data_IF_148738746648
#
_entry.id   IF_148738746648
#
_cell.length_a   1.000
_cell.length_b   1.000
_cell.length_c   1.000
_cell.angle_alpha   90.00
_cell.angle_beta   90.00
_cell.angle_gamma   90.00
#
_symmetry.space_group_name_H-M   'P 1'
#
loop_
_entity.id
_entity.type
_entity.pdbx_description
1 polymer ?
#
# COMPACT_ATOMS: atom_id res chain seq x y z
N UNK A 1 19.56 -23.16 39.42
CA UNK A 1 18.63 -23.44 37.80
C UNK A 1 17.83 -22.06 37.18
N UNK A 2 18.57 -20.81 37.59
CA UNK A 2 17.24 -19.65 37.59
C UNK A 2 18.04 -18.99 35.86
N UNK A 3 18.62 -19.65 35.82
CA UNK A 3 18.79 -19.29 33.99
C UNK A 3 18.13 -19.42 33.18
N UNK A 4 16.97 -20.39 33.23
CA UNK A 4 16.23 -20.98 32.37
C UNK A 4 15.05 -19.97 32.38
N UNK A 5 14.89 -19.61 33.33
CA UNK A 5 13.83 -18.96 34.05
C UNK A 5 13.71 -17.70 32.88
N UNK A 6 15.07 -16.96 32.50
CA UNK A 6 15.10 -15.30 31.56
C UNK A 6 15.03 -15.40 30.39
N UNK A 7 15.48 -16.93 30.44
CA UNK A 7 15.28 -17.53 28.96
C UNK A 7 14.06 -17.24 28.19
N UNK A 8 13.03 -17.89 28.89
CA UNK A 8 11.63 -17.90 28.84
C UNK A 8 10.65 -16.40 29.13
N UNK A 9 11.39 -15.83 29.29
CA UNK A 9 10.65 -14.13 29.08
C UNK A 9 10.88 -13.65 28.12
N UNK A 10 11.73 -13.49 27.45
CA UNK A 10 12.50 -13.06 26.18
C UNK A 10 11.26 -13.82 25.25
N UNK A 11 11.00 -15.30 24.74
CA UNK A 11 10.08 -15.70 24.04
C UNK A 11 9.24 -14.71 23.09
N UNK A 12 7.97 -14.25 24.17
CA UNK A 12 6.90 -13.41 23.42
C UNK A 12 7.31 -12.81 22.89
N UNK A 13 8.76 -11.78 23.50
CA UNK A 13 8.69 -10.54 22.53
C UNK A 13 9.30 -11.07 21.25
N UNK A 14 10.18 -12.22 21.04
CA UNK A 14 10.93 -12.60 19.49
C UNK A 14 9.69 -13.55 18.98
N UNK A 15 8.53 -13.81 19.71
CA UNK A 15 7.30 -13.84 18.64
C UNK A 15 6.46 -12.79 18.12
N UNK A 16 6.49 -12.68 19.38
CA UNK A 16 5.83 -10.23 18.03
C UNK A 16 6.33 -10.10 17.42
N UNK A 17 7.72 -10.06 17.64
CA UNK A 17 8.78 -9.17 16.29
C UNK A 17 8.83 -9.73 15.37
N UNK A 18 8.60 -11.45 15.09
CA UNK A 18 8.61 -12.46 14.07
C UNK A 18 6.95 -12.56 13.55
N UNK A 19 5.63 -12.27 14.37
CA UNK A 19 4.49 -12.36 13.48
C UNK A 19 4.72 -11.01 12.95
N UNK A 20 5.53 -9.64 13.42
CA UNK A 20 5.68 -8.21 12.47
C UNK A 20 6.20 -8.52 11.39
N UNK A 21 7.11 -9.15 11.33
CA UNK A 21 8.24 -9.05 10.39
C UNK A 21 7.73 -9.90 8.91
N UNK A 22 6.62 -10.91 9.55
CA UNK A 22 5.97 -12.06 8.60
C UNK A 22 4.52 -10.88 8.06
N UNK A 23 4.17 -10.40 8.69
CA UNK A 23 2.80 -9.49 8.57
C UNK A 23 3.65 -8.05 7.33
N UNK A 24 4.42 -7.78 7.91
CA UNK A 24 4.60 -6.69 6.96
C UNK A 24 5.74 -7.49 5.67
N UNK A 25 6.12 -8.32 5.44
CA UNK A 25 6.70 -9.33 3.87
C UNK A 25 5.64 -9.48 3.57
N UNK A 26 4.46 -9.97 4.10
CA UNK A 26 3.31 -10.41 2.92
C UNK A 26 2.59 -9.63 2.14
N UNK A 27 3.28 -8.55 1.87
CA UNK A 27 2.52 -6.92 1.45
C UNK A 27 3.78 -6.63 0.19
N UNK A 28 4.71 -7.74 -0.41
CA UNK A 28 5.50 -6.94 -1.18
C UNK A 28 4.36 -6.98 -2.60
N UNK A 29 5.14 -5.72 -3.37
CA UNK A 29 4.72 -6.13 -4.51
C UNK A 29 5.38 -7.20 -5.51
N UNK A 30 6.40 -7.16 -5.65
CA UNK A 30 7.24 -7.94 -6.20
C UNK A 30 7.78 -9.16 -5.38
N UNK A 31 7.91 -10.03 -6.03
CA UNK A 31 8.13 -11.64 -5.56
C UNK A 31 10.13 -11.56 -5.58
N UNK A 32 10.49 -12.43 -4.90
CA UNK A 32 12.20 -12.40 -4.90
C UNK A 32 13.07 -12.73 -6.29
N UNK A 33 12.41 -13.04 -7.16
CA UNK A 33 12.55 -13.33 -8.79
C UNK A 33 12.27 -12.11 -9.74
N UNK A 34 11.64 -10.65 -9.08
CA UNK A 34 11.16 -9.59 -9.69
C UNK A 34 9.98 -9.87 -10.46
N UNK A 35 9.21 -10.66 -10.32
CA UNK A 35 8.11 -11.03 -10.70
C UNK A 35 6.73 -10.13 -9.79
N UNK A 36 5.65 -9.42 -10.33
CA UNK A 36 4.88 -9.38 -9.79
C UNK A 36 4.17 -10.30 -8.75
N UNK A 37 4.06 -9.67 -7.60
CA UNK A 37 3.16 -10.67 -6.57
C UNK A 37 1.93 -10.59 -7.02
N UNK A 38 1.12 -11.81 -6.72
CA UNK A 38 -0.35 -11.75 -6.18
C UNK A 38 -1.19 -10.57 -6.20
N UNK A 39 -0.88 -9.97 -4.91
CA UNK A 39 -1.00 -8.43 -4.11
C UNK A 39 -0.23 -7.56 -5.24
N UNK A 40 0.55 -7.89 -5.74
CA UNK A 40 1.41 -6.28 -7.13
C UNK A 40 0.18 -6.43 -8.35
N UNK A 41 -0.42 -7.25 -8.10
CA UNK A 41 -1.72 -7.21 -9.41
C UNK A 41 -2.96 -6.50 -8.95
N UNK A 42 -3.24 -6.51 -7.80
CA UNK A 42 -4.33 -5.75 -7.03
C UNK A 42 -4.22 -4.20 -7.41
N UNK A 43 -2.89 -4.24 -6.69
CA UNK A 43 -2.57 -2.74 -6.39
C UNK A 43 -2.32 -2.31 -8.21
N UNK A 44 -2.12 -3.18 -8.95
CA UNK A 44 -1.68 -2.48 -10.40
C UNK A 44 -3.20 -2.21 -10.88
N UNK A 45 -4.15 -2.82 -10.74
CA UNK A 45 -5.47 -3.00 -10.92
C UNK A 45 -6.31 -1.97 -10.07
N UNK A 46 -6.16 -1.58 -8.95
CA UNK A 46 -6.26 -0.54 -8.38
C UNK A 46 -5.58 1.36 -8.70
N UNK A 47 -4.47 1.16 -8.99
CA UNK A 47 -3.78 2.19 -9.38
C UNK A 47 -4.73 3.00 -10.79
N UNK A 48 -5.13 1.57 -11.92
CA UNK A 48 -5.71 1.68 -13.15
C UNK A 48 -6.92 2.43 -13.02
N UNK A 49 -7.90 1.89 -11.88
CA UNK A 49 -8.99 1.94 -11.44
C UNK A 49 -9.19 3.63 -11.25
N UNK A 50 -8.10 3.74 -10.08
CA UNK A 50 -7.78 5.03 -9.47
C UNK A 50 -7.47 6.08 -10.46
N UNK A 51 -6.81 6.21 -11.71
CA UNK A 51 -6.40 6.68 -12.79
C UNK A 51 -7.50 7.22 -13.55
N UNK A 52 -8.63 5.90 -13.81
CA UNK A 52 -9.86 6.58 -14.53
C UNK A 52 -10.50 7.38 -13.61
N UNK A 53 -10.56 7.21 -12.58
CA UNK A 53 -11.52 8.15 -11.37
C UNK A 53 -10.91 9.58 -11.72
N UNK A 54 -9.68 10.06 -11.59
CA UNK A 54 -8.90 11.09 -11.77
C UNK A 54 -9.43 11.35 -13.01
N UNK A 55 -9.71 10.92 -13.94
CA UNK A 55 -9.90 11.71 -15.19
C UNK A 55 -11.47 11.66 -15.48
N UNK A 56 -12.00 11.21 -14.45
CA UNK A 56 -13.51 11.36 -14.57
C UNK A 56 -14.14 12.21 -13.99
N UNK A 57 -13.03 12.89 -13.05
CA UNK A 57 -13.49 14.02 -12.28
C UNK A 57 -13.52 15.29 -13.08
N UNK A 58 -14.30 16.23 -12.60
CA UNK A 58 -14.80 17.85 -13.15
C UNK A 58 -13.31 19.03 -12.56
N UNK A 59 -11.75 18.27 -12.74
CA UNK A 59 -10.90 19.17 -12.60
C UNK A 59 -10.35 19.79 -13.45
N UNK A 60 -9.71 20.64 -13.27
CA UNK A 60 -8.39 21.63 -14.22
C UNK A 60 -7.42 20.68 -14.39
N UNK A 61 -6.98 20.56 -15.85
CA UNK A 61 -5.87 19.44 -16.09
C UNK A 61 -4.55 19.23 -14.99
N UNK A 62 -4.23 20.96 -14.67
CA UNK A 62 -2.86 20.49 -13.72
C UNK A 62 -3.59 19.14 -12.90
N UNK A 63 -4.72 19.68 -11.86
CA UNK A 63 -4.86 18.69 -10.81
C UNK A 63 -4.96 17.74 -11.25
N UNK A 64 -5.45 17.26 -12.62
CA UNK A 64 -5.48 15.63 -12.59
C UNK A 64 -4.04 15.27 -13.03
N UNK A 65 -3.32 15.85 -13.49
CA UNK A 65 -1.78 15.64 -13.65
C UNK A 65 -1.29 15.09 -12.16
N UNK A 66 -1.20 16.20 -11.70
CA UNK A 66 -0.96 16.31 -9.99
C UNK A 66 -1.00 14.69 -9.57
N UNK A 67 -2.73 14.36 -9.38
CA UNK A 67 -2.99 13.24 -8.88
C UNK A 67 -2.57 12.08 -9.99
N UNK A 68 -2.66 12.22 -11.24
CA UNK A 68 -2.08 10.68 -11.72
C UNK A 68 -0.43 10.81 -11.39
N UNK A 69 0.44 11.20 -11.46
CA UNK A 69 1.80 11.37 -10.93
C UNK A 69 1.95 11.17 -9.66
N UNK A 70 1.44 11.28 -8.52
CA UNK A 70 1.47 11.07 -7.40
C UNK A 70 0.91 9.68 -6.99
N UNK A 71 -0.39 9.17 -8.04
CA UNK A 71 -0.65 7.16 -7.70
C UNK A 71 0.14 6.27 -8.67
N UNK A 72 0.74 7.27 -9.94
CA UNK A 72 2.10 6.65 -10.61
C UNK A 72 3.09 6.02 -10.29
N UNK A 73 3.67 7.30 -9.27
CA UNK A 73 4.92 7.02 -8.33
C UNK A 73 5.20 6.57 -7.31
N UNK A 74 3.72 6.44 -6.55
CA UNK A 74 3.49 5.94 -4.91
C UNK A 74 2.00 5.35 -5.23
N UNK A 75 2.52 3.48 -5.42
CA UNK A 75 0.81 3.10 -6.02
C UNK A 75 0.08 2.58 -4.68
N UNK A 76 1.19 1.92 -3.05
CA UNK A 76 0.07 1.51 -2.71
C UNK A 76 -0.07 3.69 -1.70
N UNK A 77 1.19 4.07 -1.29
CA UNK A 77 0.91 5.24 -1.16
C UNK A 77 0.14 6.63 -1.47
N UNK A 78 0.26 6.46 -3.01
CA UNK A 78 -0.52 7.80 -3.25
C UNK A 78 -2.11 6.93 -3.69
N UNK A 79 -2.20 5.93 -3.60
CA UNK A 79 -4.16 5.48 -3.54
C UNK A 79 -4.53 5.97 -2.42
N UNK A 80 -3.44 5.78 -1.19
CA UNK A 80 -3.95 5.72 0.40
C UNK A 80 -4.45 7.89 0.33
N UNK A 81 -3.48 8.31 -0.23
CA UNK A 81 -3.73 9.62 -0.28
C UNK A 81 -4.49 10.39 -1.32
N UNK A 82 -4.62 9.85 -2.27
CA UNK A 82 -5.37 9.79 -3.39
C UNK A 82 -6.96 9.80 -2.78
N UNK A 83 -7.29 8.41 -2.11
CA UNK A 83 -8.26 8.58 -1.95
C UNK A 83 -9.18 9.54 -0.43
N UNK A 84 -8.11 9.76 0.60
CA UNK A 84 -8.59 10.30 1.67
C UNK A 84 -8.27 12.23 1.19
N UNK A 85 -7.52 12.33 0.43
CA UNK A 85 -7.73 14.06 0.39
C UNK A 85 -7.89 14.82 -1.03
N UNK A 86 -7.65 14.03 -2.24
CA UNK A 86 -8.33 14.46 -3.40
C UNK A 86 -9.14 15.30 -3.44
N UNK A 87 -10.12 15.47 -2.60
CA UNK A 87 -11.39 16.19 -2.21
C UNK A 87 -12.39 15.81 -3.28
N UNK A 88 -12.66 14.66 -3.66
CA UNK A 88 -13.31 13.36 -4.79
C UNK A 88 -14.55 14.44 -5.24
N UNK A 89 -15.53 14.59 -6.04
CA UNK A 89 -16.76 15.21 -6.29
C UNK A 89 -17.43 13.74 -6.61
N UNK A 90 -18.79 14.19 -6.72
CA UNK A 90 -19.90 13.32 -7.83
C UNK A 90 -19.10 13.42 -8.92
N UNK A 91 -18.86 11.86 -9.36
CA UNK A 91 -17.93 11.81 -11.07
C UNK A 91 -19.37 12.40 -11.83
N UNK A 92 -19.21 13.08 -12.87
CA UNK A 92 -20.51 13.59 -13.46
C UNK A 92 -20.41 11.92 -14.45
N UNK A 93 -21.40 11.72 -14.13
CA UNK A 93 -21.35 10.50 -15.17
C UNK A 93 -21.72 11.00 -16.53
#
# INVERSE_FOLDING_TARGET
MNKLVSFTNRLPLAALLLTLTVAMSSCSRYNANGSLATWGYVLLALDILAMLDVFRQPWSIGKKLLWAAIIFIFPLGGLIIYYLFAGRGKASV
#
